data_IF_393651316062
#
_entry.id   IF_393651316062
#
_cell.length_a   1.000
_cell.length_b   1.000
_cell.length_c   1.000
_cell.angle_alpha   90.00
_cell.angle_beta   90.00
_cell.angle_gamma   90.00
#
_symmetry.space_group_name_H-M   'P 1'
#
loop_
_entity.id
_entity.type
_entity.pdbx_description
1 polymer ?
#
# COMPACT_ATOMS: atom_id res chain seq x y z
N UNK A 1 -0.67 11.62 1.69
CA UNK A 1 -0.45 12.55 1.03
C UNK A 1 -0.60 11.92 -0.82
N UNK A 2 0.30 10.42 -0.82
CA UNK A 2 0.63 9.84 -1.81
C UNK A 2 -0.83 9.62 -2.83
N UNK A 3 -1.37 8.89 -1.89
CA UNK A 3 -2.95 8.40 -2.13
C UNK A 3 -4.22 9.24 -3.03
N UNK A 4 -3.63 10.70 -2.44
CA UNK A 4 -4.24 11.62 -3.00
C UNK A 4 -4.27 12.27 -4.85
N UNK A 5 -3.11 11.96 -4.83
CA UNK A 5 -2.43 12.07 -6.53
C UNK A 5 -2.76 10.76 -7.46
N UNK A 6 -2.98 9.78 -6.97
CA UNK A 6 -2.95 8.78 -8.01
C UNK A 6 -4.80 8.66 -8.60
N UNK A 7 -5.51 9.43 -7.91
CA UNK A 7 -6.96 8.95 -8.20
C UNK A 7 -7.16 10.34 -9.81
N UNK A 8 -6.04 11.53 -9.72
CA UNK A 8 -5.96 12.40 -10.49
C UNK A 8 -5.04 11.69 -11.83
N UNK A 9 -4.35 10.75 -11.95
CA UNK A 9 -3.76 9.99 -12.76
C UNK A 9 -4.70 8.66 -13.48
N UNK A 10 -5.51 8.40 -12.93
CA UNK A 10 -6.68 7.34 -12.75
C UNK A 10 -6.16 6.40 -12.67
N UNK A 11 -4.89 6.53 -11.46
CA UNK A 11 -4.24 4.26 -11.30
C UNK A 11 -5.29 3.99 -9.74
N UNK A 12 -5.32 2.72 -10.41
CA UNK A 12 -6.32 1.88 -9.42
C UNK A 12 -5.58 1.21 -8.67
N UNK A 13 -5.32 1.53 -7.19
CA UNK A 13 -4.63 0.83 -6.36
C UNK A 13 -5.76 -0.26 -5.94
N UNK A 14 -4.62 -1.56 -5.69
CA UNK A 14 -5.60 -2.75 -5.70
C UNK A 14 -5.67 -2.59 -3.96
N UNK A 15 -6.54 -3.16 -3.26
CA UNK A 15 -6.86 -3.28 -1.78
C UNK A 15 -5.69 -4.82 -1.29
N UNK A 16 -4.75 -5.09 -0.51
CA UNK A 16 -5.03 -6.02 0.19
C UNK A 16 -5.70 -6.98 0.43
N UNK A 17 -6.17 -8.52 0.24
CA UNK A 17 -6.87 -9.21 1.46
C UNK A 17 -5.97 -9.37 2.69
N UNK A 18 -6.66 -9.54 3.59
CA UNK A 18 -6.47 -9.48 4.99
C UNK A 18 -4.83 -10.84 5.05
N UNK A 19 -5.49 -11.72 3.75
CA UNK A 19 -4.47 -13.23 4.18
C UNK A 19 -3.41 -12.75 3.32
N UNK A 20 -3.28 -11.54 1.99
CA UNK A 20 -2.63 -11.32 1.68
C UNK A 20 -1.50 -10.13 2.65
N UNK A 21 -1.71 -9.37 3.36
CA UNK A 21 -1.44 -8.62 4.22
C UNK A 21 -0.47 -9.63 5.49
N UNK A 22 -1.59 -10.24 6.07
CA UNK A 22 -0.39 -11.41 6.81
C UNK A 22 0.36 -12.35 6.22
N UNK A 23 0.23 -12.76 5.01
CA UNK A 23 1.35 -13.39 4.10
C UNK A 23 2.77 -12.74 4.01
N UNK A 24 2.92 -10.91 4.14
CA UNK A 24 3.92 -10.09 3.71
C UNK A 24 4.43 -9.49 4.46
N UNK A 25 3.66 -9.72 5.87
CA UNK A 25 3.47 -9.18 7.52
C UNK A 25 3.83 -7.43 7.38
N UNK A 26 2.80 -6.80 6.81
CA UNK A 26 2.08 -5.61 6.64
C UNK A 26 0.75 -5.19 7.25
N UNK A 27 0.30 -4.22 7.26
CA UNK A 27 -1.02 -4.17 7.95
C UNK A 27 -1.80 -3.91 6.64
N UNK A 28 -3.19 -4.21 6.47
CA UNK A 28 -3.88 -3.92 5.51
C UNK A 28 -4.12 -2.54 4.69
N UNK A 29 -3.92 -1.52 5.43
CA UNK A 29 -3.95 0.18 5.86
C UNK A 29 -2.20 0.54 5.78
N UNK A 30 -1.36 -0.31 5.60
CA UNK A 30 0.03 0.05 6.22
C UNK A 30 0.33 0.47 7.79
N UNK A 31 1.52 0.80 7.80
CA UNK A 31 2.91 1.18 6.45
C UNK A 31 3.42 -0.07 5.70
N UNK A 32 2.60 -0.01 4.35
CA UNK A 32 3.45 -0.94 3.63
C UNK A 32 4.94 -1.52 2.90
N UNK A 33 5.56 -0.89 3.75
CA UNK A 33 7.44 -0.57 3.21
C UNK A 33 7.58 -0.39 4.69
N UNK A 34 8.93 -0.75 5.32
CA UNK A 34 9.69 -0.04 6.32
C UNK A 34 10.74 1.18 6.18
N UNK A 35 10.94 1.96 6.71
CA UNK A 35 11.36 3.03 6.60
C UNK A 35 13.15 3.26 6.28
N UNK A 36 13.97 2.32 6.30
CA UNK A 36 14.80 2.09 5.24
C UNK A 36 14.74 2.06 3.59
N UNK A 37 13.25 1.22 3.26
CA UNK A 37 13.12 1.38 2.05
C UNK A 37 13.14 2.26 1.20
N UNK A 38 13.84 2.41 0.06
CA UNK A 38 14.46 3.41 -0.76
C UNK A 38 13.62 4.09 -2.35
N UNK A 39 12.28 2.93 -2.00
CA UNK A 39 11.24 3.26 -2.87
C UNK A 39 11.22 1.99 -4.10
#
# INVERSE_FOLDING_TARGET
MARLHLDKLGAKLTTLSQEQADYIGVAVDGPYKPEHYRY
#
